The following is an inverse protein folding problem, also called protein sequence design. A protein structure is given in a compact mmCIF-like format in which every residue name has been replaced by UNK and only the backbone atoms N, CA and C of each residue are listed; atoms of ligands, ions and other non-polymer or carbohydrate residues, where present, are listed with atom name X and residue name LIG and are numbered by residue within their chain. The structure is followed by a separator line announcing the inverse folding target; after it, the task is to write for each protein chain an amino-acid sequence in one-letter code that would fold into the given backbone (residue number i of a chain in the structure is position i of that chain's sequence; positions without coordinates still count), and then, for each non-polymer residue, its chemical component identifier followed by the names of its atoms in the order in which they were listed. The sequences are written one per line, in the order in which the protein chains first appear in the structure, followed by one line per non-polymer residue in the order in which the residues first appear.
data_IF_643207308850
#
_entry.id   IF_643207308850
#
_cell.length_a   1.000
_cell.length_b   1.000
_cell.length_c   1.000
_cell.angle_alpha   90.00
_cell.angle_beta   90.00
_cell.angle_gamma   90.00
#
_symmetry.space_group_name_H-M   'P 1'
#
loop_
_entity.id
_entity.type
_entity.pdbx_description
1 polymer ?
#
# COMPACT_ATOMS: atom_id res chain seq x y z
N UNK A 1 21.72 -1.42 16.32
CA UNK A 1 21.31 -0.63 15.13
C UNK A 1 20.51 -1.63 14.72
N UNK A 2 18.87 -1.83 14.46
CA UNK A 2 18.26 -2.50 13.80
C UNK A 2 18.38 -3.20 12.35
N UNK A 3 18.52 -3.94 12.34
CA UNK A 3 18.98 -4.43 10.49
C UNK A 3 17.31 -4.31 10.24
N UNK A 4 16.97 -3.88 9.19
CA UNK A 4 15.24 -3.39 8.08
C UNK A 4 15.72 -4.94 8.32
N UNK A 5 14.29 -5.80 8.43
CA UNK A 5 13.91 -6.92 8.35
C UNK A 5 12.95 -6.89 6.61
N UNK A 6 14.28 -7.40 5.33
CA UNK A 6 13.24 -7.49 4.28
C UNK A 6 11.86 -8.30 4.53
N UNK A 7 10.69 -7.17 4.72
CA UNK A 7 9.82 -8.09 4.42
C UNK A 7 9.20 -8.16 3.17
N UNK A 8 8.96 -9.67 3.07
CA UNK A 8 8.69 -10.61 1.34
C UNK A 8 7.61 -10.27 1.28
N UNK A 9 6.83 -9.92 -0.16
CA UNK A 9 5.40 -10.52 0.35
C UNK A 9 5.07 -11.76 -0.50
N UNK A 10 4.26 -12.52 0.58
CA UNK A 10 3.48 -13.63 -0.06
C UNK A 10 2.55 -13.47 -1.20
N UNK A 11 3.09 -14.70 -2.35
CA UNK A 11 2.45 -14.23 -3.51
C UNK A 11 1.62 -15.45 -4.12
N UNK A 12 0.25 -15.28 -4.18
CA UNK A 12 -0.47 -16.07 -4.50
C UNK A 12 -1.13 -15.52 -5.42
N UNK A 13 -0.76 -16.52 -6.96
CA UNK A 13 -1.42 -16.49 -8.11
C UNK A 13 -2.43 -16.37 -8.51
N UNK A 14 -3.29 -15.96 -9.32
CA UNK A 14 -4.46 -16.08 -10.03
C UNK A 14 -4.38 -17.35 -10.98
N UNK A 15 -5.43 -18.39 -11.22
CA UNK A 15 -5.26 -19.77 -10.83
C UNK A 15 -6.57 -19.52 -12.88
N UNK A 16 -7.43 -19.27 -12.70
CA UNK A 16 -8.03 -18.74 -13.77
C UNK A 16 -7.08 -17.42 -14.78
N UNK A 17 -6.10 -17.44 -15.15
CA UNK A 17 -5.78 -16.03 -15.81
C UNK A 17 -6.47 -15.76 -16.95
N UNK A 18 -6.81 -14.69 -17.20
CA UNK A 18 -7.04 -13.71 -18.50
C UNK A 18 -6.07 -13.71 -19.77
N UNK A 19 -7.21 -14.24 -20.68
CA UNK A 19 -6.15 -15.10 -21.72
C UNK A 19 -5.59 -13.65 -22.33
N UNK A 20 -4.13 -13.99 -23.17
CA UNK A 20 -3.83 -12.64 -23.92
C UNK A 20 -4.68 -12.18 -24.70
N UNK A 21 -5.18 -13.30 -25.29
CA UNK A 21 -6.15 -11.90 -26.32
C UNK A 21 -7.06 -10.87 -25.85
N UNK A 22 -7.95 -11.87 -25.40
CA UNK A 22 -8.94 -10.82 -23.80
C UNK A 22 -8.49 -9.60 -23.39
N UNK A 23 -7.22 -10.17 -22.86
CA UNK A 23 -5.87 -8.67 -22.46
C UNK A 23 -5.77 -7.75 -23.23
N UNK A 24 -5.32 -8.76 -24.39
CA UNK A 24 -5.52 -7.33 -25.28
C UNK A 24 -6.45 -6.58 -26.09
N UNK A 25 -7.73 -7.13 -25.78
CA UNK A 25 -8.58 -6.54 -26.14
C UNK A 25 -9.07 -5.32 -25.10
N UNK A 26 -9.28 -5.47 -24.02
CA UNK A 26 -9.45 -4.72 -23.01
C UNK A 26 -8.17 -3.50 -23.44
N UNK A 27 -7.11 -3.81 -23.27
CA UNK A 27 -6.24 -2.51 -23.38
C UNK A 27 -6.25 -2.19 -24.37
N UNK A 28 -6.96 -1.77 -25.50
CA UNK A 28 -7.37 -1.16 -27.03
C UNK A 28 -8.10 -0.01 -26.25
N UNK A 29 -9.07 -0.13 -25.51
CA UNK A 29 -9.23 1.09 -24.55
C UNK A 29 -10.04 0.50 -23.23
N UNK A 30 -9.14 0.74 -22.51
CA UNK A 30 -9.28 0.56 -21.50
C UNK A 30 -10.00 1.73 -20.03
N UNK A 31 -10.05 2.87 -20.93
CA UNK A 31 -10.55 4.50 -19.93
C UNK A 31 -9.75 4.70 -18.91
N UNK A 32 -10.23 5.50 -17.79
CA UNK A 32 -9.76 5.37 -16.42
C UNK A 32 -10.81 5.09 -15.69
N UNK A 33 -9.49 4.17 -15.02
CA UNK A 33 -10.29 3.30 -13.82
C UNK A 33 -11.21 2.54 -14.08
N UNK A 34 -11.24 1.38 -15.06
CA UNK A 34 -12.52 0.47 -15.65
C UNK A 34 -11.94 -0.44 -15.80
N UNK A 35 -10.98 -0.65 -16.77
CA UNK A 35 -10.39 -2.08 -16.32
C UNK A 35 -8.99 -2.27 -14.97
N UNK A 36 -9.22 -3.28 -14.73
CA UNK A 36 -8.32 -3.18 -13.32
C UNK A 36 -7.44 -4.47 -13.84
N UNK A 37 -5.97 -4.25 -13.15
CA UNK A 37 -5.16 -6.02 -13.13
C UNK A 37 -5.84 -6.86 -12.77
N UNK A 38 -5.18 -7.97 -12.39
CA UNK A 38 -5.97 -9.72 -11.87
C UNK A 38 -5.83 -9.41 -10.62
N UNK A 39 -4.38 -9.07 -10.21
CA UNK A 39 -3.74 -9.09 -8.91
C UNK A 39 -3.56 -7.66 -8.03
N UNK A 40 -4.32 -7.68 -6.64
CA UNK A 40 -4.11 -6.72 -5.65
C UNK A 40 -2.84 -6.90 -4.56
N UNK A 41 -2.16 -5.35 -4.50
CA UNK A 41 -1.17 -5.64 -2.90
C UNK A 41 -2.19 -5.37 -1.84
N UNK A 42 -1.85 -6.55 -0.58
CA UNK A 42 -2.77 -6.06 0.67
C UNK A 42 -1.66 -6.65 1.74
N UNK A 43 -1.92 -5.43 2.59
CA UNK A 43 -0.56 -5.18 4.03
C UNK A 43 -1.87 -4.75 5.09
N UNK A 44 -1.43 -5.84 6.25
CA UNK A 44 -2.72 -5.63 7.50
C UNK A 44 -1.92 -4.67 8.44
N UNK A 45 -2.33 -3.95 8.95
CA UNK A 45 -1.90 -3.29 9.95
C UNK A 45 -2.76 -3.58 11.65
N UNK A 46 -1.98 -3.48 12.33
CA UNK A 46 -2.69 -4.35 13.68
C UNK A 46 -2.03 -2.90 15.04
N UNK A 47 -2.91 -2.66 15.73
CA UNK A 47 -2.17 -1.87 16.80
C UNK A 47 -0.98 -3.00 17.93
N UNK A 48 -0.02 -2.33 18.29
CA UNK A 48 0.91 -2.97 19.15
C UNK A 48 2.10 -3.95 18.29
N UNK A 49 1.31 -4.27 16.74
CA UNK A 49 1.98 -5.56 16.01
C UNK A 49 2.48 -4.78 15.17
N UNK A 50 2.16 -3.42 14.70
CA UNK A 50 2.19 -2.72 13.16
C UNK A 50 2.21 -3.13 11.82
N UNK A 51 2.44 -3.00 10.85
CA UNK A 51 2.14 -3.78 9.65
C UNK A 51 2.96 -4.93 9.45
N UNK A 52 2.54 -5.83 9.01
CA UNK A 52 2.63 -7.85 8.93
C UNK A 52 1.45 -7.97 7.66
N UNK A 53 1.90 -9.29 7.30
CA UNK A 53 0.96 -9.72 6.35
C UNK A 53 0.94 -9.39 4.81
N UNK A 54 2.37 -9.11 4.19
CA UNK A 54 2.16 -8.66 3.07
C UNK A 54 2.06 -9.70 2.23
N UNK A 55 0.83 -9.12 1.27
CA UNK A 55 0.90 -9.87 0.17
C UNK A 55 0.63 -9.31 -1.01
N UNK A 56 0.45 -10.36 -2.56
CA UNK A 56 -0.09 -10.00 -3.47
C UNK A 56 -1.13 -11.19 -3.57
N UNK A 57 -1.99 -10.86 -3.81
CA UNK A 57 -2.99 -11.55 -4.09
C UNK A 57 -4.07 -11.47 -5.05
N UNK A 58 -5.28 -12.54 -5.62
CA UNK A 58 -5.99 -12.27 -6.72
C UNK A 58 -6.97 -10.74 -6.34
N UNK A 59 -7.48 -10.18 -7.22
CA UNK A 59 -7.70 -9.08 -6.78
C UNK A 59 -9.58 -9.11 -6.89
N UNK A 60 -10.34 -8.62 -5.48
CA UNK A 60 -11.38 -9.54 -5.15
C UNK A 60 -12.44 -8.49 -4.45
N UNK A 61 -13.47 -8.56 -3.74
CA UNK A 61 -14.09 -7.54 -2.93
C UNK A 61 -13.16 -8.03 -1.58
N UNK A 62 -13.09 -6.26 -0.90
CA UNK A 62 -12.87 -6.47 0.32
C UNK A 62 -13.73 -6.55 1.18
N UNK A 63 -13.76 -7.60 2.23
CA UNK A 63 -14.60 -8.12 3.33
C UNK A 63 -14.34 -7.00 4.50
N UNK A 64 -15.39 -6.05 4.78
CA UNK A 64 -15.09 -5.27 5.98
C UNK A 64 -16.73 -5.28 6.88
N UNK A 65 -16.45 -5.16 7.99
CA UNK A 65 -17.47 -5.19 9.34
C UNK A 65 -18.49 -3.62 8.50
N UNK A 66 -19.68 -3.36 8.98
CA UNK A 66 -20.43 -2.59 8.47
C UNK A 66 -20.05 -1.19 9.35
N UNK A 67 -19.19 -1.31 10.41
CA UNK A 67 -18.83 -0.40 11.32
C UNK A 67 -17.87 0.12 11.08
N UNK A 68 -17.21 -0.16 10.22
CA UNK A 68 -16.12 -0.32 9.83
C UNK A 68 -15.14 1.32 9.60
N UNK A 69 -14.51 2.12 10.69
CA UNK A 69 -14.40 3.57 10.96
C UNK A 69 -14.55 4.50 9.34
N UNK A 70 -13.64 3.35 8.25
CA UNK A 70 -13.73 3.98 7.04
C UNK A 70 -15.01 4.63 5.82
N UNK A 71 -16.04 3.34 6.61
CA UNK A 71 -17.72 3.48 6.01
C UNK A 71 -18.12 5.06 6.79
N UNK A 72 -18.03 5.12 7.95
CA UNK A 72 -18.44 5.81 8.69
C UNK A 72 -18.16 7.61 9.14
N UNK A 73 -16.75 7.43 9.26
CA UNK A 73 -15.68 8.91 9.46
C UNK A 73 -14.88 8.84 8.61
N UNK A 74 -14.97 8.34 7.09
CA UNK A 74 -13.95 8.45 5.82
C UNK A 74 -12.35 8.50 6.79
N UNK A 75 -11.75 7.29 7.40
CA UNK A 75 -10.73 7.44 8.16
C UNK A 75 -10.18 6.36 6.72
N UNK A 76 -9.67 7.01 5.91
CA UNK A 76 -8.82 6.61 4.91
C UNK A 76 -7.98 7.54 4.03
N UNK A 77 -7.08 7.40 2.96
CA UNK A 77 -5.83 8.39 2.56
C UNK A 77 -5.69 7.19 0.88
N UNK A 78 -5.45 7.68 0.25
CA UNK A 78 -4.96 7.31 -1.18
C UNK A 78 -4.20 7.63 -1.87
N UNK A 79 -3.44 6.92 -3.09
CA UNK A 79 -2.12 7.69 -3.54
C UNK A 79 -2.47 7.58 -5.53
N UNK A 80 -1.80 8.21 -5.86
CA UNK A 80 -1.96 8.27 -7.72
C UNK A 80 -0.71 8.07 -8.46
N UNK A 81 -0.30 6.92 -9.06
CA UNK A 81 1.12 7.22 -9.91
C UNK A 81 0.74 5.98 -10.91
N UNK A 82 1.40 6.43 -12.19
CA UNK A 82 1.69 5.39 -13.04
C UNK A 82 2.76 5.00 -13.60
N UNK A 83 2.49 3.34 -13.85
CA UNK A 83 3.37 2.99 -14.67
C UNK A 83 3.88 2.92 -16.02
N UNK A 84 5.24 2.67 -17.06
CA UNK A 84 5.19 3.27 -17.51
C UNK A 84 6.23 1.99 -18.38
N UNK A 85 5.55 1.75 -19.50
CA UNK A 85 6.47 0.22 -20.49
C UNK A 85 7.43 0.66 -20.83
N UNK A 86 8.84 0.62 -20.85
CA UNK A 86 9.84 1.68 -21.75
C UNK A 86 10.25 0.39 -23.24
N UNK A 87 11.06 1.24 -24.29
CA UNK A 87 11.02 0.39 -25.02
C UNK A 87 11.93 -0.67 -25.06
N UNK A 88 12.66 -0.87 -23.86
CA UNK A 88 13.50 -2.51 -23.87
C UNK A 88 12.82 -3.18 -23.19
N UNK A 89 11.07 -2.92 -22.39
CA UNK A 89 10.34 -3.76 -21.78
C UNK A 89 9.83 -3.68 -20.30
N UNK A 90 11.09 -2.74 -19.78
CA UNK A 90 10.94 -2.41 -18.58
C UNK A 90 9.51 -1.60 -18.02
N UNK A 91 9.42 -1.80 -16.95
CA UNK A 91 8.55 -0.80 -16.14
C UNK A 91 9.32 0.61 -15.62
N UNK A 92 8.83 1.58 -15.85
CA UNK A 92 9.07 3.05 -15.45
C UNK A 92 8.32 3.47 -14.41
N UNK A 93 9.10 4.18 -12.97
CA UNK A 93 8.04 4.64 -12.47
C UNK A 93 8.56 6.35 -12.45
N UNK A 94 7.46 7.40 -12.22
CA UNK A 94 7.64 9.05 -12.18
C UNK A 94 7.74 8.61 -10.61
N UNK A 95 9.09 9.29 -10.12
CA UNK A 95 9.04 10.18 -8.79
C UNK A 95 8.33 8.88 -7.81
N UNK A 96 8.47 7.83 -8.06
CA UNK A 96 7.28 6.60 -6.80
C UNK A 96 8.19 7.02 -5.13
N UNK A 97 8.86 7.66 -4.71
CA UNK A 97 9.25 8.00 -3.26
C UNK A 97 8.61 9.37 -2.98
N UNK A 98 8.28 10.40 -3.88
CA UNK A 98 7.91 11.64 -3.94
C UNK A 98 6.38 10.87 -3.57
N UNK A 99 6.00 10.38 -4.26
CA UNK A 99 4.49 9.63 -3.85
C UNK A 99 4.70 9.20 -2.41
N UNK A 100 5.33 8.15 -2.41
CA UNK A 100 5.66 7.37 -1.18
C UNK A 100 5.68 8.10 0.50
N UNK A 101 6.34 9.13 0.19
CA UNK A 101 6.67 10.34 1.52
C UNK A 101 5.30 11.19 1.36
N UNK A 102 4.45 11.34 0.26
CA UNK A 102 3.39 12.04 0.48
C UNK A 102 2.21 10.65 1.11
N UNK A 103 2.26 9.97 1.10
CA UNK A 103 1.09 9.52 1.34
C UNK A 103 1.71 8.37 3.04
N UNK A 104 3.08 8.69 3.27
CA UNK A 104 3.55 8.77 4.68
C UNK A 104 3.27 9.84 5.60
N UNK A 105 2.94 11.09 5.40
CA UNK A 105 2.58 12.52 5.90
C UNK A 105 1.34 12.55 5.79
N UNK A 106 0.52 12.52 4.99
CA UNK A 106 -0.73 12.16 4.81
C UNK A 106 -1.30 11.21 6.22
N UNK A 107 -0.77 9.94 6.39
CA UNK A 107 -1.07 8.65 7.62
C UNK A 107 -0.71 9.95 9.23
N UNK A 108 -0.22 11.26 8.99
CA UNK A 108 0.31 12.00 10.38
C UNK A 108 0.35 11.24 11.19
N UNK A 109 0.78 9.96 11.59
CA UNK A 109 0.80 8.95 12.63
C UNK A 109 -0.37 9.17 14.00
N UNK A 110 -1.29 9.65 13.40
CA UNK A 110 -2.51 9.71 14.09
C UNK A 110 -3.92 8.67 13.58
N UNK A 111 -3.57 8.09 12.33
CA UNK A 111 -4.86 7.76 11.78
C UNK A 111 -4.19 5.92 11.38
N UNK A 112 -3.30 5.79 11.46
CA UNK A 112 -2.79 4.56 11.22
C UNK A 112 -1.25 4.18 12.41
N UNK A 113 -1.34 4.51 13.68
CA UNK A 113 -1.00 4.05 15.13
C UNK A 113 0.83 4.58 14.82
N UNK A 114 1.22 5.15 15.85
CA UNK A 114 2.37 5.85 16.30
C UNK A 114 3.77 4.97 16.36
N UNK A 115 3.46 3.67 15.66
CA UNK A 115 5.21 2.88 16.18
C UNK A 115 5.70 2.66 14.71
N UNK A 116 5.18 3.17 13.19
CA UNK A 116 5.83 3.24 11.99
C UNK A 116 6.85 4.40 12.02
N UNK A 117 6.71 5.75 13.21
CA UNK A 117 7.97 6.59 13.09
C UNK A 117 9.45 6.59 14.16
N UNK A 118 9.76 5.08 14.69
CA UNK A 118 10.37 5.21 15.55
C UNK A 118 11.84 4.48 14.44
N UNK A 119 12.30 5.11 13.99
CA UNK A 119 13.66 4.22 13.12
C UNK A 119 14.95 5.95 12.76
N UNK A 120 15.08 6.04 14.12
CA UNK A 120 16.16 7.01 13.77
C UNK A 120 16.14 8.54 13.65
N UNK A 121 15.87 9.36 14.95
CA UNK A 121 16.53 10.14 15.33
C UNK A 121 16.80 9.57 17.16
N UNK A 122 18.25 9.98 17.49
CA UNK A 122 18.79 9.59 19.27
C UNK A 122 18.00 10.70 19.51
N UNK A 123 18.15 10.30 21.32
CA UNK A 123 17.77 10.55 22.60
C UNK A 123 18.65 11.50 22.93
N UNK A 124 17.93 12.90 23.15
CA UNK A 124 18.47 13.83 24.74
C UNK A 124 17.35 13.62 25.58
N UNK A 125 17.59 13.32 27.13
CA UNK A 125 16.56 13.71 28.01
C UNK A 125 16.40 14.83 28.61
N UNK A 126 15.44 15.43 29.31
CA UNK A 126 15.16 16.16 30.13
C UNK A 126 14.17 15.79 30.82
N UNK A 127 13.97 16.21 32.63
CA UNK A 127 13.14 15.58 33.50
C UNK A 127 11.71 15.64 33.38
N UNK A 128 10.60 15.64 34.16
CA UNK A 128 9.53 15.12 34.72
C UNK A 128 9.26 16.64 35.10
N UNK A 129 8.08 16.57 34.46
CA UNK A 129 6.78 17.41 35.41
C UNK A 129 5.60 16.73 35.52
N UNK A 130 5.10 16.46 37.00
CA UNK A 130 3.38 16.11 36.83
C UNK A 130 3.24 17.29 37.45
N UNK A 131 1.91 17.78 37.23
CA UNK A 131 1.14 18.99 37.96
C UNK A 131 -0.45 18.17 37.26
#
# INVERSE_FOLDING_TARGET
MSTPTKTAFQITPKADRVSPEERAALLTNPGFGRVFSEHMAVVTYTEGKGWHTPQILPRGPLTLDPAASVLHYAQEIFEGMKAYRAPNGDALLFRPDANARRFRVGDNGHMFGKDAAKTGVGKQGGPLFRG
#
